data_IF_284641860775
#
_entry.id   IF_284641860775
#
_cell.length_a   1.000
_cell.length_b   1.000
_cell.length_c   1.000
_cell.angle_alpha   90.00
_cell.angle_beta   90.00
_cell.angle_gamma   90.00
#
_symmetry.space_group_name_H-M   'P 1'
#
loop_
_entity.id
_entity.type
_entity.pdbx_description
1 polymer ?
#
# COMPACT_ATOMS: atom_id res chain seq x y z
N UNK A 1 -9.95 13.40 -16.08
CA UNK A 1 -11.83 13.35 -16.65
C UNK A 1 -11.75 11.68 -16.07
N UNK A 2 -12.06 11.64 -14.56
CA UNK A 2 -12.36 9.87 -14.11
C UNK A 2 -14.23 10.43 -14.38
N UNK A 3 -14.89 10.44 -15.53
CA UNK A 3 -16.30 10.09 -15.28
C UNK A 3 -16.77 9.28 -15.33
N UNK A 4 -17.51 8.65 -13.79
CA UNK A 4 -18.61 7.76 -13.37
C UNK A 4 -18.94 6.94 -13.68
N UNK A 5 -17.98 5.47 -13.92
CA UNK A 5 -18.03 4.84 -14.14
C UNK A 5 -17.13 3.88 -12.66
N UNK A 6 -17.71 4.02 -11.31
CA UNK A 6 -17.89 3.72 -10.38
C UNK A 6 -16.36 2.35 -10.53
N UNK A 7 -15.66 2.11 -8.85
CA UNK A 7 -14.70 1.31 -8.77
C UNK A 7 -14.50 -0.18 -9.55
N UNK A 8 -15.93 -0.81 -9.82
CA UNK A 8 -15.86 -2.04 -10.60
C UNK A 8 -15.38 -1.92 -11.91
N UNK A 9 -16.55 -0.90 -12.81
CA UNK A 9 -16.14 -0.44 -13.81
C UNK A 9 -14.55 -0.46 -14.43
N UNK A 10 -14.11 0.70 -13.36
CA UNK A 10 -12.72 1.58 -13.57
C UNK A 10 -11.84 -0.12 -13.09
N UNK A 11 -11.44 -0.84 -12.22
CA UNK A 11 -11.17 -2.16 -12.72
C UNK A 11 -11.34 -2.86 -13.70
N UNK A 12 -12.84 -3.13 -13.71
CA UNK A 12 -12.31 -4.35 -15.66
C UNK A 12 -12.48 -3.46 -16.68
N UNK A 13 -12.26 -1.73 -16.76
CA UNK A 13 -11.60 -1.17 -17.57
C UNK A 13 -9.75 -1.35 -17.94
N UNK A 14 -9.56 -0.88 -16.32
CA UNK A 14 -8.17 -1.35 -15.93
C UNK A 14 -7.13 -2.99 -16.66
N UNK A 15 -8.27 -3.67 -15.93
CA UNK A 15 -7.95 -5.24 -16.37
C UNK A 15 -8.38 -5.69 -17.85
N UNK A 16 -9.46 -5.17 -18.87
CA UNK A 16 -8.87 -5.24 -20.68
C UNK A 16 -8.23 -4.76 -21.03
N UNK A 17 -8.11 -3.28 -20.57
CA UNK A 17 -6.78 -2.24 -21.17
C UNK A 17 -5.58 -2.94 -20.76
N UNK A 18 -5.30 -3.72 -19.81
CA UNK A 18 -4.09 -4.42 -19.24
C UNK A 18 -3.41 -3.28 -19.14
N UNK A 19 -3.69 -1.75 -18.50
CA UNK A 19 -3.30 -0.74 -17.57
C UNK A 19 -3.17 -1.03 -16.07
N UNK A 20 -3.22 -2.20 -15.48
CA UNK A 20 -2.79 -2.46 -14.37
C UNK A 20 -1.02 -1.92 -14.03
N UNK A 21 -0.35 -2.23 -15.30
CA UNK A 21 0.87 -1.57 -15.26
C UNK A 21 0.75 -0.05 -14.38
N UNK A 22 0.39 0.71 -14.98
CA UNK A 22 0.22 2.19 -14.73
C UNK A 22 -0.09 2.35 -13.33
N UNK A 23 -1.00 1.96 -13.14
CA UNK A 23 -1.42 1.95 -11.36
C UNK A 23 -0.43 1.58 -10.54
N UNK A 24 -0.15 0.29 -11.09
CA UNK A 24 1.76 -0.12 -10.46
C UNK A 24 2.34 0.87 -10.26
N UNK A 25 2.91 1.54 -11.21
CA UNK A 25 3.73 2.25 -11.50
C UNK A 25 3.66 3.73 -10.43
N UNK A 26 2.66 4.15 -11.17
CA UNK A 26 1.98 5.22 -9.90
C UNK A 26 2.36 4.93 -8.77
N UNK A 27 1.81 3.67 -7.84
CA UNK A 27 2.01 3.15 -6.24
C UNK A 27 3.39 2.93 -6.09
N UNK A 28 4.17 2.65 -6.97
CA UNK A 28 5.90 2.42 -6.75
C UNK A 28 6.48 3.56 -6.46
N UNK A 29 5.80 5.09 -7.20
CA UNK A 29 6.47 6.10 -7.51
C UNK A 29 5.43 7.23 -6.28
N UNK A 30 4.37 6.33 -5.21
CA UNK A 30 3.80 7.19 -4.36
C UNK A 30 3.29 8.45 -4.95
N UNK A 31 2.56 7.72 -6.14
CA UNK A 31 1.24 9.45 -6.25
C UNK A 31 0.49 9.23 -5.45
N UNK A 32 -0.40 10.08 -4.80
CA UNK A 32 -1.26 10.17 -3.71
C UNK A 32 -2.49 9.74 -4.35
N UNK A 33 -2.36 10.21 -5.60
CA UNK A 33 -4.18 9.60 -6.25
C UNK A 33 -3.82 8.31 -6.67
N UNK A 34 -2.91 7.57 -6.76
CA UNK A 34 -2.97 6.03 -6.48
C UNK A 34 -3.22 5.28 -5.44
N UNK A 35 -3.14 6.02 -4.21
CA UNK A 35 -3.61 5.26 -2.82
C UNK A 35 -5.26 5.41 -2.72
N UNK A 36 -5.81 6.60 -3.48
CA UNK A 36 -7.45 6.51 -3.37
C UNK A 36 -7.83 5.68 -4.50
N UNK A 37 -7.39 5.58 -5.27
CA UNK A 37 -8.05 4.81 -5.97
C UNK A 37 -7.77 2.84 -5.61
N UNK A 38 -6.41 2.82 -4.76
CA UNK A 38 -6.41 1.56 -4.93
C UNK A 38 -7.54 0.72 -3.59
N UNK A 39 -7.92 1.68 -2.76
CA UNK A 39 -8.46 1.23 -1.33
C UNK A 39 -9.98 0.91 -2.40
N UNK A 40 -10.30 1.51 -3.47
CA UNK A 40 -11.59 1.41 -4.45
C UNK A 40 -11.60 -0.07 -5.29
N UNK A 41 -10.17 0.17 -5.62
CA UNK A 41 -9.97 -1.18 -7.03
C UNK A 41 -9.63 -2.57 -6.52
N UNK A 42 -8.89 -2.29 -5.27
CA UNK A 42 -8.78 -3.63 -4.32
C UNK A 42 -9.22 -4.46 -4.71
N UNK A 43 -10.99 -4.33 -3.99
CA UNK A 43 -12.13 -5.70 -4.11
C UNK A 43 -12.00 -6.48 -5.33
N UNK A 44 -11.76 -5.68 -6.11
CA UNK A 44 -12.10 -5.88 -7.92
C UNK A 44 -11.33 -6.59 -8.93
N UNK A 45 -9.74 -6.16 -7.91
CA UNK A 45 -8.58 -6.88 -8.81
C UNK A 45 -8.34 -8.13 -8.36
N UNK A 46 -8.62 -8.87 -9.76
CA UNK A 46 -8.12 -10.13 -9.70
C UNK A 46 -6.54 -10.76 -8.96
N UNK A 47 -7.02 -12.09 -8.46
CA UNK A 47 -5.42 -12.67 -7.28
C UNK A 47 -3.90 -12.23 -8.10
N UNK A 48 -3.92 -12.14 -9.06
CA UNK A 48 -2.59 -12.13 -9.38
C UNK A 48 -2.21 -9.99 -9.50
N UNK A 49 -3.22 -9.55 -9.91
CA UNK A 49 -2.73 -8.02 -9.99
C UNK A 49 -2.81 -7.72 -8.57
N UNK A 50 -3.77 -7.93 -7.70
CA UNK A 50 -3.55 -8.11 -6.35
C UNK A 50 -2.35 -8.28 -5.30
N UNK A 51 -1.61 -9.47 -6.31
CA UNK A 51 -0.33 -9.52 -5.66
C UNK A 51 1.12 -9.14 -6.23
N UNK A 52 0.57 -8.59 -7.56
CA UNK A 52 1.21 -7.48 -8.15
C UNK A 52 1.41 -6.15 -7.44
N UNK A 53 0.47 -5.43 -7.44
CA UNK A 53 0.25 -4.77 -6.68
C UNK A 53 0.27 -4.48 -4.87
N UNK A 54 0.60 -5.65 -3.90
CA UNK A 54 0.81 -5.69 -2.76
C UNK A 54 2.46 -5.16 -2.63
N UNK A 55 2.86 -6.27 -3.87
CA UNK A 55 4.71 -6.63 -4.11
C UNK A 55 5.35 -5.11 -4.46
N UNK A 56 4.00 -4.02 -5.24
CA UNK A 56 5.10 -3.06 -5.46
C UNK A 56 4.73 -1.65 -4.05
N UNK A 57 3.37 -1.59 -3.74
CA UNK A 57 3.31 -1.58 -2.22
C UNK A 57 4.37 -1.67 -1.21
N UNK A 58 5.17 -2.96 -0.83
CA UNK A 58 5.84 -3.62 -0.35
C UNK A 58 7.74 -2.84 -0.79
N UNK A 59 7.50 -2.11 -1.81
CA UNK A 59 8.74 -1.83 -2.49
C UNK A 59 8.81 -0.27 -2.48
N UNK A 60 7.41 0.12 -2.13
CA UNK A 60 7.49 1.26 -2.28
C UNK A 60 7.02 2.67 -0.80
N UNK A 61 6.84 1.42 0.15
CA UNK A 61 7.06 1.67 1.51
C UNK A 61 8.66 2.23 2.05
N UNK A 62 9.69 2.00 2.07
CA UNK A 62 10.44 2.52 2.34
C UNK A 62 10.67 4.50 1.77
N UNK A 63 10.64 4.34 0.34
CA UNK A 63 10.74 5.82 -0.41
C UNK A 63 9.09 6.65 -0.09
N UNK A 64 7.55 6.21 -0.22
CA UNK A 64 6.79 6.98 -0.07
C UNK A 64 5.79 6.22 1.30
N UNK A 65 6.41 5.89 2.19
CA UNK A 65 5.63 5.74 3.60
C UNK A 65 4.30 6.15 3.76
N UNK A 66 4.05 7.16 3.76
CA UNK A 66 2.71 8.16 3.79
C UNK A 66 1.49 7.41 2.84
N UNK A 67 1.85 7.37 1.46
CA UNK A 67 1.08 6.78 0.64
C UNK A 67 0.67 5.22 0.48
N UNK A 68 1.82 4.38 0.84
CA UNK A 68 1.14 3.03 1.02
C UNK A 68 0.61 2.76 2.52
N UNK A 69 0.74 3.65 3.38
CA UNK A 69 -0.19 3.45 4.52
C UNK A 69 -1.11 4.28 3.90
N UNK A 70 -1.38 5.08 3.53
CA UNK A 70 -3.10 5.84 2.97
C UNK A 70 -3.77 4.45 1.93
N UNK A 71 -2.92 4.11 1.24
CA UNK A 71 -3.12 2.76 0.18
C UNK A 71 -4.04 1.38 1.23
N UNK A 72 -3.36 1.49 2.40
CA UNK A 72 -3.09 0.06 2.93
C UNK A 72 -5.18 -0.26 3.34
N UNK A 73 -5.53 -1.21 3.59
CA UNK A 73 -6.32 -1.30 4.39
C UNK A 73 -6.69 -1.32 5.96
N UNK A 74 -7.96 -0.22 6.29
CA UNK A 74 -7.93 -0.06 7.37
C UNK A 74 -8.10 -1.07 8.46
N UNK A 75 -8.01 -2.17 8.04
CA UNK A 75 -8.18 -3.99 9.36
C UNK A 75 -6.87 -4.42 8.04
N UNK A 76 -6.51 -5.57 9.52
CA UNK A 76 -5.33 -6.11 8.76
C UNK A 76 -5.77 -7.56 8.06
N UNK A 77 -6.53 -6.79 6.70
CA UNK A 77 -6.57 -7.76 6.02
C UNK A 77 -5.81 -8.64 5.05
N UNK A 78 -6.22 -9.56 4.32
CA UNK A 78 -5.37 -10.54 3.66
C UNK A 78 -3.87 -10.47 2.74
N UNK A 79 -4.56 -9.50 1.95
CA UNK A 79 -3.83 -8.96 0.97
C UNK A 79 -3.07 -7.26 1.61
N UNK A 80 -3.54 -6.69 1.90
CA UNK A 80 -3.52 -5.13 1.72
C UNK A 80 -3.22 -4.87 2.80
N UNK A 81 -3.53 -5.38 4.40
CA UNK A 81 -3.68 -5.30 5.64
C UNK A 81 -1.84 -4.78 5.81
N UNK A 82 -1.84 -4.36 7.24
CA UNK A 82 -0.35 -4.24 7.83
C UNK A 82 0.57 -5.43 7.91
N UNK A 83 0.01 -6.50 7.81
CA UNK A 83 0.75 -7.99 7.86
C UNK A 83 1.18 -7.91 6.77
N UNK A 84 0.24 -7.72 5.48
CA UNK A 84 0.86 -8.16 4.07
C UNK A 84 2.01 -7.03 3.40
N UNK A 85 1.39 -5.79 3.92
CA UNK A 85 2.70 -4.53 3.11
C UNK A 85 3.79 -4.79 4.08
N UNK A 86 3.71 -4.32 5.51
CA UNK A 86 4.46 -4.32 6.52
C UNK A 86 5.71 -5.67 6.65
N UNK A 87 4.81 -6.76 6.38
CA UNK A 87 6.11 -7.70 6.88
C UNK A 87 7.25 -7.97 6.06
N UNK A 88 8.61 -8.36 7.13
CA UNK A 88 9.72 -8.26 6.40
C UNK A 88 10.26 -9.13 5.52
N UNK A 89 9.19 -10.42 5.95
CA UNK A 89 9.46 -11.68 5.15
C UNK A 89 9.58 -11.84 4.00
N UNK A 90 11.15 -12.20 2.93
CA UNK A 90 11.24 -12.40 2.17
C UNK A 90 11.96 -11.10 1.62
N UNK A 91 12.23 -9.95 2.28
CA UNK A 91 13.01 -8.93 2.41
C UNK A 91 14.47 -8.81 2.67
N UNK A 92 15.21 -7.76 2.30
CA UNK A 92 16.48 -7.53 2.85
C UNK A 92 16.29 -7.05 4.44
N UNK A 93 17.26 -6.55 4.86
CA UNK A 93 17.40 -6.28 6.51
C UNK A 93 17.77 -4.83 6.14
N UNK A 94 17.89 -4.23 5.17
CA UNK A 94 18.17 -2.87 4.99
C UNK A 94 16.84 -1.95 4.55
N UNK A 95 16.23 -3.23 3.31
CA UNK A 95 15.07 -3.11 3.22
C UNK A 95 13.78 -2.76 4.74
N UNK A 96 14.10 -3.33 5.63
CA UNK A 96 13.23 -3.71 7.05
C UNK A 96 13.92 -2.05 7.73
N UNK A 97 15.38 -2.01 8.07
CA UNK A 97 15.44 -0.58 8.29
C UNK A 97 15.22 0.38 7.74
N UNK A 98 15.47 0.42 6.84
CA UNK A 98 14.60 1.91 5.79
C UNK A 98 13.02 1.80 5.33
N UNK A 99 12.26 0.93 5.29
CA UNK A 99 10.84 1.03 5.98
C UNK A 99 10.39 1.40 7.19
N UNK A 100 11.39 0.56 8.63
CA UNK A 100 10.74 1.33 9.80
C UNK A 100 11.16 2.79 10.39
N UNK A 101 12.20 3.30 9.57
CA UNK A 101 12.78 4.92 9.68
C UNK A 101 11.66 5.32 8.69
N UNK A 102 11.56 5.37 7.74
CA UNK A 102 10.35 5.95 6.73
C UNK A 102 8.86 5.82 7.27
N UNK A 103 8.36 5.11 7.79
CA UNK A 103 7.18 4.80 8.47
C UNK A 103 7.60 5.39 9.73
N UNK A 104 7.52 5.32 10.26
CA UNK A 104 8.22 6.40 12.20
C UNK A 104 8.30 8.07 11.80
N UNK A 105 8.95 8.20 10.52
CA UNK A 105 8.69 9.50 10.16
C UNK A 105 7.58 10.46 9.62
N UNK A 106 6.65 8.96 9.27
CA UNK A 106 5.08 9.59 9.03
C UNK A 106 4.49 10.10 9.94
N UNK A 107 4.22 11.36 10.17
CA UNK A 107 3.42 12.93 11.04
C UNK A 107 1.80 12.57 10.76
N UNK A 108 1.10 11.74 10.12
CA UNK A 108 -0.26 11.97 9.47
C UNK A 108 -1.09 11.32 10.60
N UNK A 109 -2.15 12.55 11.01
CA UNK A 109 -3.11 11.66 12.28
C UNK A 109 -3.72 11.02 11.99
N UNK A 110 -4.69 10.69 10.33
CA UNK A 110 -5.25 10.05 9.94
C UNK A 110 -4.42 8.58 9.10
N UNK A 111 -3.10 8.42 9.68
CA UNK A 111 -2.69 7.29 9.44
C UNK A 111 -1.99 6.65 10.99
N UNK A 112 -1.60 7.37 12.06
CA UNK A 112 -1.20 6.72 12.81
C UNK A 112 -1.61 5.46 13.31
N UNK A 113 -2.94 4.65 13.51
CA UNK A 113 -3.24 3.75 13.40
C UNK A 113 -2.29 2.59 12.43
N UNK A 114 -2.27 2.95 11.30
CA UNK A 114 -1.88 2.27 9.92
C UNK A 114 0.06 2.08 10.44
N UNK A 115 -0.11 3.38 10.90
CA UNK A 115 1.61 3.44 11.27
C UNK A 115 1.81 2.60 12.25
N UNK A 116 1.27 2.47 13.30
CA UNK A 116 1.80 1.74 14.64
C UNK A 116 1.52 0.34 14.12
N UNK A 117 0.80 -0.27 13.37
CA UNK A 117 0.52 -1.69 12.97
C UNK A 117 1.59 -2.05 12.04
N UNK A 118 1.98 -1.59 10.89
CA UNK A 118 3.40 -1.19 10.04
C UNK A 118 4.50 -1.49 10.89
N UNK A 119 4.07 -0.50 11.97
CA UNK A 119 5.75 -0.38 12.76
C UNK A 119 5.85 -1.76 13.62
N UNK A 120 4.66 -2.44 13.89
CA UNK A 120 4.71 -3.47 15.01
C UNK A 120 5.16 -5.11 13.66
N UNK A 121 4.49 -4.82 12.45
CA UNK A 121 5.32 -5.87 12.06
C UNK A 121 6.49 -5.91 11.46
N UNK A 122 7.07 -4.70 11.09
CA UNK A 122 8.21 -4.38 10.82
C UNK A 122 9.50 -4.61 12.07
N UNK A 123 8.88 -5.05 13.21
CA UNK A 123 9.56 -5.16 14.41
C UNK A 123 9.92 -3.77 15.09
N UNK A 124 9.88 -2.97 14.56
CA UNK A 124 9.46 -2.19 15.89
C UNK A 124 8.30 -1.60 16.76
N UNK A 125 8.60 -1.75 18.26
CA UNK A 125 7.86 -1.72 18.90
C UNK A 125 7.66 -0.05 18.59
N UNK A 126 6.07 -0.34 19.22
CA UNK A 126 5.56 1.43 19.04
C UNK A 126 6.63 2.38 20.59
N UNK A 127 7.47 2.85 20.36
CA UNK A 127 7.78 3.79 21.90
C UNK A 127 6.17 4.40 22.71
N UNK A 128 5.85 4.10 23.51
CA UNK A 128 5.38 4.73 24.19
C UNK A 128 5.30 5.71 25.09
N UNK A 129 5.28 6.99 24.88
CA UNK A 129 5.64 8.02 25.32
C UNK A 129 4.14 9.29 26.10
#
# INVERSE_FOLDING_TARGET
>A
MLENDGPEQTARTLTKSHKWSDVRQAVATGQPEAALMLTELMPEADPATALSLRSAMRRALPTHPAEVLAAMDQTDGPLFGARAVCSPHGMSRNWQSNARKAVASVHEIHLITRERDCLSRLGGLPQAG
#
